data_IF_603567338829
#
_entry.id   IF_603567338829
#
_cell.length_a   1.000
_cell.length_b   1.000
_cell.length_c   1.000
_cell.angle_alpha   90.00
_cell.angle_beta   90.00
_cell.angle_gamma   90.00
#
_symmetry.space_group_name_H-M   'P 1'
#
loop_
_entity.id
_entity.type
_entity.pdbx_description
1 polymer ?
#
# COMPACT_ATOMS: atom_id res chain seq x y z
N UNK A 1 11.48 -15.64 -8.99
CA UNK A 1 9.44 -15.12 -9.10
C UNK A 1 8.93 -15.73 -8.61
N UNK A 2 8.92 -17.00 -9.19
CA UNK A 2 7.61 -18.29 -8.41
C UNK A 2 7.84 -18.63 -7.26
N UNK A 3 8.82 -18.99 -6.88
CA UNK A 3 8.88 -19.41 -5.29
C UNK A 3 9.11 -18.32 -4.28
N UNK A 4 9.02 -16.95 -4.49
CA UNK A 4 8.62 -15.91 -3.61
C UNK A 4 7.36 -15.51 -3.57
N UNK A 5 6.51 -15.85 -4.48
CA UNK A 5 5.24 -15.45 -5.01
C UNK A 5 4.47 -16.87 -3.66
N UNK A 6 4.58 -18.05 -4.32
CA UNK A 6 4.55 -19.02 -3.53
C UNK A 6 5.05 -19.53 -1.94
N UNK A 7 6.01 -18.77 -1.73
CA UNK A 7 6.34 -18.42 0.16
C UNK A 7 5.21 -17.79 0.55
N UNK A 8 4.81 -16.43 -0.32
CA UNK A 8 3.69 -15.24 -0.06
C UNK A 8 2.41 -15.85 0.30
N UNK A 9 1.95 -16.50 -0.91
CA UNK A 9 0.75 -16.99 -0.56
C UNK A 9 0.05 -18.11 0.43
N UNK A 10 1.45 -19.30 0.89
CA UNK A 10 1.74 -20.12 1.83
C UNK A 10 1.76 -19.15 3.47
N UNK A 11 1.96 -18.78 3.18
CA UNK A 11 2.51 -17.32 4.77
C UNK A 11 0.79 -16.30 4.66
N UNK A 12 0.43 -15.69 4.29
CA UNK A 12 -0.45 -14.77 4.10
C UNK A 12 -2.18 -14.71 3.35
N UNK A 13 -1.79 -16.31 2.40
CA UNK A 13 -2.88 -16.51 1.62
C UNK A 13 -3.00 -15.67 0.32
N UNK A 14 -4.33 -15.71 0.03
CA UNK A 14 -5.34 -15.51 -0.86
C UNK A 14 -6.14 -14.21 -1.21
N UNK A 15 -5.65 -13.08 -1.82
CA UNK A 15 -4.97 -12.35 -2.53
C UNK A 15 -3.77 -12.42 -2.35
N UNK A 16 -2.15 -12.22 -3.30
CA UNK A 16 -1.49 -11.05 -3.28
C UNK A 16 -1.47 -9.57 -3.90
N UNK A 17 -1.90 -8.97 -3.43
CA UNK A 17 -1.64 -7.58 -4.34
C UNK A 17 -1.02 -7.24 -4.30
N UNK A 18 -0.30 -6.40 -5.44
CA UNK A 18 1.19 -6.00 -6.12
C UNK A 18 0.60 -4.88 -5.98
N UNK A 19 0.83 -3.94 -5.39
CA UNK A 19 0.71 -2.23 -5.50
C UNK A 19 2.02 -1.65 -6.24
N UNK A 20 2.06 -1.55 -7.71
CA UNK A 20 3.37 -1.10 -7.87
C UNK A 20 3.31 0.56 -8.57
N UNK A 21 4.27 1.21 -7.83
CA UNK A 21 4.18 2.52 -7.33
C UNK A 21 5.27 3.20 -8.70
N UNK A 22 5.82 2.25 -9.42
CA UNK A 22 6.85 2.84 -10.98
C UNK A 22 6.11 3.90 -11.76
N UNK A 23 6.55 4.65 -11.93
CA UNK A 23 5.90 5.90 -13.21
C UNK A 23 5.64 5.21 -14.21
N UNK A 24 4.44 5.62 -15.26
CA UNK A 24 4.27 5.35 -16.65
C UNK A 24 5.06 5.94 -17.65
N UNK A 25 5.15 7.33 -17.20
CA UNK A 25 5.37 8.32 -17.78
C UNK A 25 6.96 8.97 -17.63
N UNK A 26 8.04 8.51 -18.55
CA UNK A 26 9.39 8.61 -18.37
C UNK A 26 10.23 9.75 -19.75
N UNK A 27 10.81 10.60 -18.81
CA UNK A 27 11.97 10.70 -20.45
C UNK A 27 13.14 9.67 -20.54
N UNK A 28 13.05 9.06 -19.70
CA UNK A 28 13.95 7.72 -19.62
C UNK A 28 13.35 7.07 -19.45
N UNK A 29 12.93 5.51 -20.36
CA UNK A 29 12.19 4.36 -19.64
C UNK A 29 12.93 3.40 -19.17
N UNK A 30 13.29 3.81 -18.20
CA UNK A 30 13.93 2.98 -16.98
C UNK A 30 12.80 2.01 -16.27
N UNK A 31 11.96 2.70 -15.56
CA UNK A 31 10.98 2.50 -14.56
C UNK A 31 9.97 1.12 -15.49
N UNK A 32 9.76 2.15 -16.63
CA UNK A 32 9.00 1.79 -17.69
C UNK A 32 8.69 -0.23 -18.02
N UNK A 33 10.02 0.08 -18.26
CA UNK A 33 10.88 -0.98 -19.26
C UNK A 33 10.81 -2.40 -17.39
N UNK A 34 11.19 -2.14 -16.16
CA UNK A 34 11.07 -2.38 -15.06
C UNK A 34 9.02 -3.35 -14.88
N UNK A 35 8.47 -2.23 -14.83
CA UNK A 35 7.01 -2.43 -14.46
C UNK A 35 6.30 -3.09 -15.62
N UNK A 36 6.79 -3.60 -16.89
CA UNK A 36 6.24 -4.21 -17.55
C UNK A 36 6.93 -5.34 -17.60
N UNK A 37 8.29 -6.17 -17.87
CA UNK A 37 8.46 -7.08 -17.35
C UNK A 37 8.52 -7.57 -16.03
N UNK A 38 7.59 -6.92 -14.97
CA UNK A 38 7.06 -7.50 -13.70
C UNK A 38 5.98 -7.80 -13.97
N UNK A 39 5.24 -7.21 -14.75
CA UNK A 39 3.81 -7.31 -14.50
C UNK A 39 3.62 -8.52 -15.65
N UNK A 40 4.30 -8.48 -17.16
CA UNK A 40 4.37 -10.09 -17.77
C UNK A 40 4.85 -11.26 -16.69
N UNK A 41 5.82 -10.91 -15.69
CA UNK A 41 6.06 -12.10 -15.25
C UNK A 41 4.65 -12.58 -14.00
N UNK A 42 4.48 -11.89 -13.49
CA UNK A 42 2.98 -11.61 -12.68
C UNK A 42 2.31 -12.60 -13.37
N UNK A 43 1.43 -12.35 -14.60
CA UNK A 43 0.84 -12.71 -15.78
C UNK A 43 0.94 -14.00 -16.37
N UNK A 44 2.57 -14.13 -16.38
CA UNK A 44 3.07 -15.71 -16.76
C UNK A 44 2.62 -16.43 -15.25
N UNK A 45 2.99 -16.53 -14.25
CA UNK A 45 2.65 -17.21 -13.09
C UNK A 45 1.23 -17.25 -12.57
N UNK A 46 0.51 -16.44 -12.91
CA UNK A 46 -0.41 -16.76 -12.65
C UNK A 46 -1.79 -17.79 -13.45
N UNK A 47 -0.56 -18.28 -14.52
CA UNK A 47 -1.53 -19.24 -15.07
C UNK A 47 -1.25 -21.16 -14.48
N UNK A 48 -0.45 -20.73 -13.69
CA UNK A 48 0.09 -21.78 -12.80
C UNK A 48 -0.51 -22.21 -11.47
N UNK A 49 -1.34 -20.97 -10.68
CA UNK A 49 -1.80 -20.92 -10.33
C UNK A 49 -3.25 -21.19 -9.87
N UNK A 50 -4.08 -22.04 -9.19
CA UNK A 50 -4.94 -22.24 -9.06
C UNK A 50 -5.89 -20.48 -8.76
N UNK A 51 -7.06 -20.94 -9.29
CA UNK A 51 -7.77 -19.61 -8.76
C UNK A 51 -8.53 -19.40 -7.34
N UNK A 52 -8.25 -20.67 -6.61
CA UNK A 52 -8.60 -20.71 -5.22
C UNK A 52 -7.40 -21.21 -4.39
N UNK A 53 -7.00 -20.62 -3.48
CA UNK A 53 -6.30 -20.95 -2.22
C UNK A 53 -6.93 -21.10 -1.30
N UNK A 54 -6.82 -22.31 -0.71
CA UNK A 54 -8.01 -22.53 0.73
C UNK A 54 -7.23 -22.79 1.81
N UNK A 55 -7.28 -21.62 2.42
CA UNK A 55 -6.80 -21.88 3.98
C UNK A 55 -7.32 -22.67 4.84
N UNK A 56 -6.00 -23.05 5.59
CA UNK A 56 -6.41 -24.32 6.63
C UNK A 56 -7.61 -23.75 7.81
N UNK A 57 -7.86 -22.30 7.40
CA UNK A 57 -9.22 -22.09 8.78
C UNK A 57 -10.51 -22.09 7.94
N UNK A 58 -11.09 -22.37 6.61
CA UNK A 58 -12.41 -22.58 5.81
C UNK A 58 -12.95 -23.75 6.42
N UNK A 59 -12.58 -24.60 6.84
CA UNK A 59 -13.80 -25.44 7.58
C UNK A 59 -15.26 -24.68 8.26
N UNK A 60 -15.29 -23.84 8.72
CA UNK A 60 -16.24 -23.59 9.58
C UNK A 60 -16.74 -22.58 8.63
N UNK A 61 -16.46 -21.73 7.40
CA UNK A 61 -17.35 -20.59 6.60
C UNK A 61 -17.55 -20.94 5.50
N UNK A 62 -18.55 -22.32 4.98
CA UNK A 62 -18.30 -22.86 3.94
C UNK A 62 -19.75 -22.27 3.50
N UNK A 63 -20.27 -21.27 3.83
CA UNK A 63 -21.58 -20.78 3.18
C UNK A 63 -21.27 -19.43 2.68
N UNK A 64 -20.26 -18.62 3.23
CA UNK A 64 -19.88 -16.76 3.01
C UNK A 64 -19.25 -17.11 2.09
N UNK A 65 -18.54 -18.29 1.20
CA UNK A 65 -17.11 -18.25 0.45
C UNK A 65 -17.63 -18.39 -0.90
N UNK A 66 -19.08 -18.12 -0.89
CA UNK A 66 -19.63 -18.80 -2.34
C UNK A 66 -19.62 -17.26 -3.08
N UNK A 67 -19.65 -15.75 -2.31
CA UNK A 67 -19.72 -14.90 -3.27
C UNK A 67 -18.48 -13.90 -3.47
N UNK A 68 -16.79 -14.30 -2.81
CA UNK A 68 -15.93 -13.72 -3.16
C UNK A 68 -15.23 -14.41 -4.66
N UNK A 69 -16.06 -13.90 -5.55
CA UNK A 69 -15.57 -13.50 -6.83
C UNK A 69 -14.04 -14.47 -7.28
N UNK A 70 -14.33 -14.58 -8.99
CA UNK A 70 -13.17 -15.02 -9.66
C UNK A 70 -11.68 -14.78 -9.64
N UNK A 71 -11.41 -14.18 -8.49
CA UNK A 71 -10.16 -13.43 -8.68
C UNK A 71 -9.36 -14.51 -8.32
N UNK A 72 -8.08 -13.29 -9.53
CA UNK A 72 -7.09 -14.43 -9.84
C UNK A 72 -6.12 -14.14 -7.99
N UNK A 73 -5.26 -15.27 -7.73
CA UNK A 73 -4.40 -15.47 -6.66
C UNK A 73 -3.36 -14.06 -6.27
N UNK A 74 -3.03 -13.47 -7.40
CA UNK A 74 -2.20 -12.45 -7.62
C UNK A 74 -2.79 -11.57 -7.87
N UNK A 75 -2.90 -10.31 -7.65
CA UNK A 75 -3.78 -9.14 -8.59
C UNK A 75 -2.62 -8.13 -8.85
N UNK A 76 -2.06 -7.91 -10.08
CA UNK A 76 -1.08 -6.45 -10.23
C UNK A 76 -1.88 -5.26 -10.45
N UNK A 77 -1.60 -4.34 -9.85
CA UNK A 77 -1.99 -2.78 -9.92
C UNK A 77 -1.05 -1.60 -10.24
N UNK A 78 -1.14 -1.36 -11.52
CA UNK A 78 0.05 0.07 -11.44
C UNK A 78 -0.64 1.14 -10.89
N UNK A 79 -0.28 1.94 -10.31
CA UNK A 79 -0.56 2.94 -9.09
C UNK A 79 0.25 3.94 -9.28
N UNK A 80 -0.13 5.00 -10.01
CA UNK A 80 0.45 6.43 -10.25
C UNK A 80 0.09 7.41 -9.17
N UNK A 81 1.09 7.44 -8.08
CA UNK A 81 0.39 8.58 -6.70
C UNK A 81 0.13 9.94 -7.07
N UNK A 82 1.00 10.07 -8.41
CA UNK A 82 0.86 11.73 -9.15
C UNK A 82 -1.14 11.41 -9.62
N UNK A 83 -1.42 10.55 -9.50
CA UNK A 83 -3.05 10.50 -9.91
C UNK A 83 -3.88 10.16 -9.18
N UNK A 84 -3.30 9.45 -7.75
CA UNK A 84 -4.26 9.55 -6.80
C UNK A 84 -5.36 10.73 -6.70
N UNK A 85 -4.45 11.93 -6.14
CA UNK A 85 -5.51 12.91 -6.44
C UNK A 85 -6.54 13.41 -7.42
N UNK A 86 -6.63 12.73 -8.60
CA UNK A 86 -7.74 12.48 -9.77
C UNK A 86 -8.82 11.37 -9.59
N UNK A 87 -8.22 10.33 -8.53
CA UNK A 87 -9.31 9.45 -8.60
C UNK A 87 -9.83 9.68 -7.14
N UNK A 88 -11.49 9.42 -7.21
CA UNK A 88 -11.79 9.42 -5.71
C UNK A 88 -11.34 8.05 -4.91
N UNK A 89 -10.64 8.26 -3.80
CA UNK A 89 -11.10 7.26 -2.75
C UNK A 89 -11.30 5.84 -2.80
N UNK A 90 -12.29 6.07 -3.06
CA UNK A 90 -13.03 4.94 -3.28
C UNK A 90 -12.56 3.63 -4.35
N UNK A 91 -12.04 4.14 -5.40
CA UNK A 91 -11.69 3.49 -6.52
C UNK A 91 -10.48 2.26 -5.36
N UNK A 92 -9.50 2.87 -4.58
CA UNK A 92 -8.99 1.94 -4.80
C UNK A 92 -9.23 1.18 -3.15
N UNK A 93 -10.53 1.67 -2.46
CA UNK A 93 -10.84 1.11 -1.26
C UNK A 93 -11.69 -0.24 -1.77
N UNK A 94 -11.97 -0.29 -2.63
CA UNK A 94 -13.28 -1.50 -3.64
C UNK A 94 -12.25 -2.51 -3.88
N UNK A 95 -11.13 -1.92 -4.48
CA UNK A 95 -9.79 -3.23 -4.45
C UNK A 95 -9.32 -3.90 -3.41
N UNK A 96 -9.55 -3.23 -1.88
CA UNK A 96 -8.94 -4.00 -0.68
C UNK A 96 -9.72 -4.33 0.53
N UNK A 97 -11.07 -4.18 -0.30
CA UNK A 97 -12.08 -5.17 0.38
C UNK A 97 -11.72 -6.59 0.69
N UNK A 98 -11.38 -7.40 -0.20
CA UNK A 98 -10.92 -8.81 -0.45
C UNK A 98 -10.54 -9.10 0.92
N UNK A 99 -9.52 -8.30 1.20
CA UNK A 99 -8.66 -8.31 2.70
C UNK A 99 -9.06 -8.21 3.64
N UNK A 100 -10.14 -6.69 3.60
CA UNK A 100 -10.42 -6.23 5.25
C UNK A 100 -11.87 -7.60 5.78
N UNK A 101 -12.30 -8.47 5.76
CA UNK A 101 -12.94 -8.96 5.78
C UNK A 101 -12.50 -9.79 7.37
N UNK A 102 -13.48 -10.26 7.55
CA UNK A 102 -13.48 -10.65 9.56
C UNK A 102 -11.48 -10.81 9.63
N UNK A 103 -11.17 -11.83 9.16
CA UNK A 103 -9.45 -12.60 9.15
C UNK A 103 -8.90 -11.60 7.70
N UNK A 104 -7.79 -11.88 8.36
CA UNK A 104 -7.01 -11.14 7.11
C UNK A 104 -6.35 -12.82 5.88
N UNK A 105 -6.73 -12.32 5.20
CA UNK A 105 -6.55 -13.46 4.34
C UNK A 105 -5.85 -13.45 3.27
N UNK A 106 -5.05 -12.22 2.65
CA UNK A 106 -3.96 -12.04 1.81
C UNK A 106 -2.97 -10.59 2.71
N UNK A 107 -2.71 -10.51 1.20
CA UNK A 107 -1.89 -9.34 1.68
C UNK A 107 -1.48 -7.84 0.71
N UNK A 108 -0.61 -6.85 1.00
CA UNK A 108 -0.57 -5.70 -0.34
C UNK A 108 0.75 -5.72 -0.10
N UNK A 109 1.53 -5.78 -1.22
CA UNK A 109 3.09 -5.55 -1.50
C UNK A 109 3.02 -4.37 -2.24
N UNK A 110 3.63 -3.34 -1.39
CA UNK A 110 4.13 -2.12 -2.59
C UNK A 110 5.34 -2.37 -2.87
N UNK A 111 5.18 -2.00 -4.26
CA UNK A 111 7.03 -1.96 -5.17
C UNK A 111 6.73 -0.40 -5.57
N UNK A 112 7.98 -0.46 -5.24
CA UNK A 112 8.23 1.02 -5.95
C UNK A 112 10.21 0.99 -5.87
N UNK A 113 10.61 1.48 -7.22
CA UNK A 113 12.18 1.74 -7.51
C UNK A 113 12.80 3.00 -7.14
N UNK A 114 13.70 2.83 -5.98
CA UNK A 114 13.71 4.10 -5.39
C UNK A 114 13.73 4.81 -4.82
N UNK A 115 12.70 4.91 -4.17
CA UNK A 115 12.27 5.73 -3.19
C UNK A 115 11.58 4.89 -2.02
N UNK A 116 11.97 4.84 -0.67
CA UNK A 116 11.41 4.62 0.40
C UNK A 116 10.66 5.70 0.64
N UNK A 117 10.11 7.18 0.26
CA UNK A 117 8.83 7.59 0.51
C UNK A 117 7.82 7.71 0.11
N UNK A 118 7.99 7.15 -1.39
CA UNK A 118 6.65 6.56 -2.01
C UNK A 118 6.28 5.70 -1.29
N UNK A 119 6.95 4.40 -1.33
CA UNK A 119 6.14 3.14 -0.72
C UNK A 119 5.19 3.71 1.06
N UNK A 120 6.88 4.27 1.68
CA UNK A 120 6.13 4.83 2.98
C UNK A 120 4.85 5.70 2.81
N UNK A 121 4.35 6.65 2.22
CA UNK A 121 3.17 6.99 2.03
C UNK A 121 2.04 5.92 0.90
N UNK A 122 2.58 5.46 0.33
CA UNK A 122 1.49 4.80 -0.27
C UNK A 122 1.25 3.32 1.42
N UNK A 123 1.88 2.88 1.93
CA UNK A 123 1.54 2.26 3.46
C UNK A 123 0.56 2.98 4.42
N UNK A 124 0.80 4.51 4.52
CA UNK A 124 0.20 4.88 5.47
C UNK A 124 -1.44 5.20 4.46
N UNK A 125 -1.56 5.78 3.03
CA UNK A 125 -2.86 5.51 2.28
C UNK A 125 -3.41 3.97 2.88
N UNK A 126 -2.82 3.23 2.87
CA UNK A 126 -3.33 1.79 3.10
C UNK A 126 -3.61 1.58 4.36
N UNK A 127 -2.78 1.99 5.34
CA UNK A 127 -3.21 1.79 6.71
C UNK A 127 -4.62 2.76 7.04
N UNK A 128 -4.58 3.92 6.81
CA UNK A 128 -5.38 4.65 7.40
C UNK A 128 -6.38 4.38 6.28
N UNK A 129 -6.67 3.01 5.02
CA UNK A 129 -8.23 2.58 5.03
C UNK A 129 -8.34 1.61 5.71
N UNK A 130 -7.70 0.98 6.07
CA UNK A 130 -7.69 -0.48 6.79
C UNK A 130 -8.55 0.21 8.04
N UNK A 131 -7.29 1.35 9.28
CA UNK A 131 -8.33 1.71 10.15
C UNK A 131 -9.55 1.65 10.30
N UNK A 132 -10.13 2.86 9.11
CA UNK A 132 -11.37 3.19 8.51
C UNK A 132 -12.51 2.26 8.83
N UNK A 133 -11.94 0.79 8.22
CA UNK A 133 -12.79 -0.19 8.29
C UNK A 133 -12.93 -1.12 9.78
N UNK A 134 -11.60 -1.04 10.75
CA UNK A 134 -11.62 -1.77 11.41
C UNK A 134 -12.33 -0.66 12.77
N UNK A 135 -12.24 0.53 13.13
CA UNK A 135 -12.95 1.29 13.78
C UNK A 135 -14.36 1.63 13.31
N UNK A 136 -14.74 1.30 11.94
CA UNK A 136 -16.56 1.07 11.92
C UNK A 136 -16.72 -0.38 12.01
N UNK A 137 -15.74 -1.41 11.76
CA UNK A 137 -16.42 -2.54 12.50
C UNK A 137 -17.03 -2.64 14.02
N UNK A 138 -15.88 -2.06 14.73
CA UNK A 138 -15.96 -1.76 16.29
C UNK A 138 -17.17 -0.98 16.14
N UNK A 139 -17.60 -0.08 15.60
CA UNK A 139 -18.75 0.47 16.02
C UNK A 139 -18.57 2.08 16.18
N UNK A 140 -17.33 2.33 16.10
CA UNK A 140 -16.74 3.91 16.29
C UNK A 140 -16.91 4.90 15.23
N UNK A 141 -17.47 4.11 13.41
CA UNK A 141 -17.77 4.76 12.62
C UNK A 141 -19.20 4.53 12.27
N UNK A 142 -19.51 5.39 11.39
CA UNK A 142 -21.10 5.08 10.99
C UNK A 142 -20.74 4.64 9.50
N UNK A 143 -19.54 4.62 8.76
CA UNK A 143 -18.96 4.69 7.53
C UNK A 143 -17.36 4.09 7.69
N UNK A 144 -16.95 3.34 6.79
CA UNK A 144 -15.86 3.36 6.98
C UNK A 144 -14.57 4.36 6.23
N UNK A 145 -15.05 5.70 6.73
CA UNK A 145 -14.13 6.98 6.24
C UNK A 145 -14.14 7.78 7.81
N UNK A 146 -13.18 8.57 7.61
CA UNK A 146 -12.79 9.14 8.38
C UNK A 146 -12.11 10.40 8.49
N UNK A 147 -12.46 11.68 8.74
CA UNK A 147 -12.51 13.43 8.62
C UNK A 147 -10.93 13.39 8.71
N UNK A 148 -10.21 13.78 7.27
CA UNK A 148 -8.58 14.64 7.21
C UNK A 148 -8.53 15.58 8.44
N UNK A 149 -7.59 15.10 9.02
CA UNK A 149 -6.50 15.72 9.70
C UNK A 149 -7.25 15.98 11.04
N UNK A 150 -8.32 14.87 11.38
CA UNK A 150 -8.91 14.66 12.60
C UNK A 150 -7.47 14.09 13.58
N UNK A 151 -7.82 13.75 14.75
CA UNK A 151 -6.76 13.33 15.99
C UNK A 151 -6.35 12.15 15.57
N UNK A 152 -6.72 11.23 14.99
CA UNK A 152 -6.99 9.61 14.49
C UNK A 152 -5.73 9.70 13.44
N UNK A 153 -6.29 10.86 12.29
CA UNK A 153 -5.97 10.97 11.38
C UNK A 153 -4.47 11.40 11.47
N UNK A 154 -3.98 12.58 12.50
CA UNK A 154 -2.37 12.96 12.76
C UNK A 154 -1.58 11.86 13.45
N UNK A 155 -2.25 10.83 14.37
CA UNK A 155 -1.30 10.03 15.29
C UNK A 155 -0.90 8.91 14.49
N UNK A 156 -2.03 8.76 13.38
CA UNK A 156 -1.32 7.45 12.61
C UNK A 156 -0.57 8.42 11.42
N UNK A 157 -0.31 9.67 10.76
CA UNK A 157 0.32 9.96 10.22
C UNK A 157 1.49 10.70 10.99
N UNK A 158 1.99 10.38 12.18
CA UNK A 158 2.81 10.53 12.87
C UNK A 158 3.86 9.10 12.70
N UNK A 159 2.85 8.44 13.27
CA UNK A 159 3.30 6.92 13.11
C UNK A 159 3.86 6.53 12.26
N UNK A 160 3.69 6.78 10.61
CA UNK A 160 4.13 6.10 9.71
C UNK A 160 5.41 7.66 9.27
N UNK A 161 5.61 8.66 9.62
CA UNK A 161 6.52 9.93 9.14
C UNK A 161 7.96 9.33 10.26
N UNK A 162 7.78 8.70 11.63
CA UNK A 162 8.53 7.96 12.32
C UNK A 162 8.76 6.12 11.56
N UNK A 163 7.94 5.89 11.52
CA UNK A 163 8.25 4.73 10.71
C UNK A 163 8.95 4.77 9.63
N UNK A 164 9.31 6.15 8.52
CA UNK A 164 10.01 6.10 7.37
C UNK A 164 11.35 6.70 7.83
N UNK A 165 11.37 7.15 8.61
CA UNK A 165 12.82 7.50 9.81
C UNK A 165 13.65 6.63 10.09
N UNK A 166 12.79 5.55 10.47
CA UNK A 166 13.92 4.72 11.09
C UNK A 166 14.10 3.69 9.99
N UNK A 167 12.91 3.44 8.37
CA UNK A 167 14.02 3.15 7.58
C UNK A 167 14.83 3.42 7.04
N UNK A 168 14.95 4.79 6.83
CA UNK A 168 15.33 5.56 6.08
C UNK A 168 17.26 5.44 6.76
N UNK A 169 17.22 5.29 8.23
CA UNK A 169 18.44 4.94 8.87
C UNK A 169 18.96 3.90 8.80
N UNK A 170 18.47 2.97 8.59
CA UNK A 170 18.41 1.33 8.13
C UNK A 170 19.17 1.48 6.51
N UNK A 171 18.60 1.68 5.91
CA UNK A 171 19.10 2.09 4.38
C UNK A 171 19.94 2.73 3.59
N UNK A 172 19.85 3.97 4.29
CA UNK A 172 20.99 5.00 3.93
C UNK A 172 21.82 5.65 5.16
N UNK A 173 21.72 5.01 6.13
CA UNK A 173 22.54 6.02 7.03
C UNK A 173 21.72 7.14 7.80
N UNK A 174 20.82 7.58 6.84
CA UNK A 174 20.14 9.71 7.51
C UNK A 174 19.03 8.77 7.39
N UNK A 175 18.34 9.83 8.47
CA UNK A 175 16.42 10.39 8.50
C UNK A 175 16.09 10.60 6.74
N UNK A 176 15.15 10.58 6.80
CA UNK A 176 14.38 10.82 5.30
C UNK A 176 13.70 12.19 5.11
N UNK A 177 14.46 12.94 4.76
CA UNK A 177 14.14 14.21 4.64
C UNK A 177 12.86 14.74 4.02
N UNK A 178 12.12 13.83 3.57
CA UNK A 178 10.63 14.36 3.08
C UNK A 178 9.43 13.64 3.74
N UNK A 179 8.77 14.70 4.82
CA UNK A 179 7.67 14.56 5.59
C UNK A 179 6.65 14.15 3.88
N UNK A 180 5.10 13.20 4.99
CA UNK A 180 4.65 12.83 4.29
C UNK A 180 3.32 13.89 3.47
N UNK A 181 3.65 14.97 4.61
CA UNK A 181 2.84 16.41 4.09
C UNK A 181 3.25 16.95 2.68
N UNK A 182 4.57 16.38 2.57
CA UNK A 182 5.01 16.88 0.45
C UNK A 182 4.30 16.26 -0.09
N UNK A 183 3.81 15.35 0.17
CA UNK A 183 2.88 15.13 -0.85
C UNK A 183 1.42 15.55 -0.74
N UNK A 184 1.00 15.77 0.40
CA UNK A 184 -0.34 16.28 0.63
C UNK A 184 -0.17 17.89 0.30
N UNK A 185 -0.46 18.33 -0.97
CA UNK A 185 -0.41 19.67 -1.46
C UNK A 185 -1.25 20.49 -0.24
N UNK A 186 -0.51 20.77 0.61
CA UNK A 186 -0.98 21.92 1.84
C UNK A 186 -0.18 23.17 1.42
N UNK A 187 -0.51 24.36 0.97
CA UNK A 187 0.42 25.19 0.80
C UNK A 187 1.06 25.54 1.77
N UNK A 188 2.41 25.62 1.29
CA UNK A 188 3.73 25.83 2.82
C UNK A 188 3.59 27.28 2.31
N UNK A 189 3.13 27.89 3.24
CA UNK A 189 4.26 29.36 3.38
C UNK A 189 4.80 28.90 4.72
N UNK A 190 6.23 29.18 4.59
CA UNK A 190 6.87 28.67 6.10
C UNK A 190 7.71 27.88 6.38
N UNK A 191 8.42 27.05 5.06
CA UNK A 191 9.29 25.95 5.29
C UNK A 191 10.69 26.07 5.47
N UNK A 192 11.18 27.14 5.57
CA UNK A 192 12.27 27.58 4.77
C UNK A 192 13.04 27.51 6.32
N UNK A 193 13.08 27.43 7.83
CA UNK A 193 13.62 27.32 9.06
C UNK A 193 14.56 26.31 9.33
N UNK A 194 13.74 24.95 8.93
CA UNK A 194 14.21 23.57 9.98
C UNK A 194 15.12 23.15 8.98
N UNK A 195 15.53 23.31 7.46
CA UNK A 195 16.12 22.52 6.90
C UNK A 195 18.04 23.39 7.05
N UNK A 196 17.70 24.27 7.42
CA UNK A 196 18.96 25.48 8.13
C UNK A 196 19.24 24.71 9.64
N UNK A 197 18.67 24.50 10.32
CA UNK A 197 19.31 23.77 11.79
C UNK A 197 19.87 22.84 11.31
N UNK A 198 19.56 21.64 10.33
CA UNK A 198 20.29 20.36 10.62
C UNK A 198 21.53 20.59 9.69
N UNK A 199 21.83 21.46 8.65
CA UNK A 199 23.10 21.76 7.90
C UNK A 199 24.69 22.43 8.99
N UNK A 200 23.66 22.78 9.57
CA UNK A 200 25.01 23.02 11.26
C UNK A 200 25.12 22.11 11.86
N UNK A 201 24.89 21.12 11.74
CA UNK A 201 25.10 20.07 12.84
C UNK A 201 25.90 19.00 12.24
N UNK A 202 26.54 18.91 11.07
CA UNK A 202 27.14 18.28 10.52
C UNK A 202 28.43 18.67 10.86
#
# INVERSE_FOLDING_TARGET
>A
MGLHFSSLLKRHGSPVIVLNLMKKREKRQFETILSDRFERGITYLSQFLPSRILQPSDSLNTLFIETIDSSPPIMYIGFDIARVQKMKRTVVLNKLQPIIDNCQCGIIRVNCVDCLDRTNTAQFVIGRVVLAYQLYGLGFLAEPDFMDNSQIDRLLQDLYDEHGDTLALQYGGSQLVHNINTYRKVKKLSSHSRDFVQTLSR
#
